data_IF_343441312245
#
_entry.id   IF_343441312245
#
_cell.length_a   1.000
_cell.length_b   1.000
_cell.length_c   1.000
_cell.angle_alpha   90.00
_cell.angle_beta   90.00
_cell.angle_gamma   90.00
#
_symmetry.space_group_name_H-M   'P 1'
#
loop_
_entity.id
_entity.type
_entity.pdbx_description
1 polymer ?
#
# COMPACT_ATOMS: atom_id res chain seq x y z
N UNK A 1 8.95 -37.50 22.50
CA UNK A 1 8.24 -38.69 21.74
C UNK A 1 6.95 -37.69 21.67
N UNK A 2 6.24 -37.93 20.72
CA UNK A 2 4.86 -37.07 20.68
C UNK A 2 3.79 -37.67 21.04
N UNK A 3 2.72 -37.46 22.15
CA UNK A 3 1.65 -38.22 22.38
C UNK A 3 0.73 -37.83 20.88
N UNK A 4 0.01 -38.61 20.36
CA UNK A 4 -0.53 -38.69 19.06
C UNK A 4 -2.19 -38.42 19.92
N UNK A 5 -2.74 -36.99 19.44
CA UNK A 5 -3.93 -37.12 19.92
C UNK A 5 -5.18 -37.88 19.31
N UNK A 6 -5.36 -39.05 19.77
CA UNK A 6 -6.56 -39.42 19.54
C UNK A 6 -7.97 -38.94 18.55
N UNK A 7 -7.77 -39.16 17.68
CA UNK A 7 -9.36 -38.33 17.25
C UNK A 7 -10.53 -39.39 16.91
N UNK A 8 -11.54 -39.31 17.42
CA UNK A 8 -12.33 -39.89 17.61
C UNK A 8 -13.11 -40.46 16.18
N UNK A 9 -13.12 -41.50 15.88
CA UNK A 9 -13.45 -42.55 14.54
C UNK A 9 -14.65 -42.11 14.70
N UNK A 10 -15.74 -42.03 14.09
CA UNK A 10 -17.31 -41.76 14.22
C UNK A 10 -17.75 -40.92 12.93
N UNK A 11 -19.13 -40.97 12.44
CA UNK A 11 -19.27 -40.44 10.74
C UNK A 11 -19.60 -38.85 10.78
N UNK A 12 -19.14 -38.45 10.60
CA UNK A 12 -19.33 -36.73 9.99
C UNK A 12 -20.96 -36.39 9.35
N UNK A 13 -20.97 -37.48 8.51
CA UNK A 13 -22.14 -36.86 7.58
C UNK A 13 -23.04 -36.28 8.05
N UNK A 14 -23.15 -35.48 9.08
CA UNK A 14 -24.35 -34.83 9.45
C UNK A 14 -23.95 -33.53 10.44
N UNK A 15 -22.66 -33.33 10.39
CA UNK A 15 -22.01 -32.54 10.89
C UNK A 15 -21.69 -31.44 10.07
N UNK A 16 -22.29 -30.39 9.48
CA UNK A 16 -22.34 -28.94 8.38
C UNK A 16 -21.36 -28.21 9.27
N UNK A 17 -20.44 -28.66 10.33
CA UNK A 17 -19.81 -27.73 10.94
C UNK A 17 -18.11 -27.63 11.39
N UNK A 18 -17.52 -27.30 10.23
CA UNK A 18 -16.61 -26.62 10.35
C UNK A 18 -17.35 -25.15 10.31
N UNK A 19 -16.98 -24.67 11.87
CA UNK A 19 -17.78 -23.09 11.87
C UNK A 19 -17.83 -22.03 11.17
N UNK A 20 -18.29 -22.18 10.10
CA UNK A 20 -18.75 -20.91 8.72
C UNK A 20 -19.27 -19.85 9.37
N UNK A 21 -20.38 -20.31 10.05
CA UNK A 21 -20.78 -19.15 10.92
C UNK A 21 -19.85 -18.19 11.53
N UNK A 22 -18.99 -18.58 12.72
CA UNK A 22 -17.50 -18.31 13.12
C UNK A 22 -16.70 -17.54 12.54
N UNK A 23 -16.36 -17.97 11.46
CA UNK A 23 -15.93 -17.48 9.99
C UNK A 23 -15.94 -16.29 9.51
N UNK A 24 -17.18 -16.73 9.23
CA UNK A 24 -18.18 -15.11 8.64
C UNK A 24 -18.19 -14.45 9.70
N UNK A 25 -18.81 -14.47 10.86
CA UNK A 25 -18.75 -13.16 11.88
C UNK A 25 -17.10 -12.79 11.96
N UNK A 26 -16.26 -13.99 11.66
CA UNK A 26 -14.86 -12.77 11.62
C UNK A 26 -14.27 -11.92 11.37
N UNK A 27 -14.62 -12.30 9.34
CA UNK A 27 -14.30 -11.53 8.22
C UNK A 27 -14.95 -10.68 8.47
N UNK A 28 -16.59 -10.66 9.08
CA UNK A 28 -17.34 -9.66 9.25
C UNK A 28 -16.41 -8.13 9.77
N UNK A 29 -16.28 -8.42 11.11
CA UNK A 29 -15.17 -8.34 12.43
C UNK A 29 -13.70 -7.45 11.11
N UNK A 30 -13.53 -8.33 10.91
CA UNK A 30 -12.01 -7.60 10.22
C UNK A 30 -12.23 -6.52 9.00
N UNK A 31 -13.44 -7.14 8.63
CA UNK A 31 -14.10 -5.68 6.93
C UNK A 31 -14.45 -4.95 8.00
N UNK A 32 -15.18 -4.79 8.96
CA UNK A 32 -15.55 -3.16 9.59
C UNK A 32 -14.21 -2.37 10.21
N UNK A 33 -13.09 -3.43 10.47
CA UNK A 33 -12.33 -2.89 11.02
C UNK A 33 -10.98 -2.37 10.09
N UNK A 34 -11.03 -3.11 8.61
CA UNK A 34 -10.59 -2.29 7.67
C UNK A 34 -10.76 -0.76 6.93
N UNK A 35 -12.90 -0.88 7.03
CA UNK A 35 -13.40 0.18 6.56
C UNK A 35 -13.07 1.39 7.88
N UNK A 36 -12.63 1.27 8.74
CA UNK A 36 -12.75 1.86 10.32
C UNK A 36 -11.46 2.60 9.97
N UNK A 37 -10.14 1.76 9.56
CA UNK A 37 -9.12 2.40 9.56
C UNK A 37 -9.17 3.07 7.81
N UNK A 38 -9.57 2.83 6.86
CA UNK A 38 -10.05 3.34 5.92
C UNK A 38 -10.53 4.70 5.87
N UNK A 39 -11.50 5.01 6.22
CA UNK A 39 -12.47 5.70 7.03
C UNK A 39 -11.37 6.87 7.72
N UNK A 40 -10.82 6.49 8.52
CA UNK A 40 -9.98 7.07 9.91
C UNK A 40 -9.02 7.96 8.37
N UNK A 41 -8.46 6.96 7.34
CA UNK A 41 -7.32 7.63 6.96
C UNK A 41 -7.63 8.65 5.78
N UNK A 42 -9.31 8.51 5.28
CA UNK A 42 -10.09 9.56 4.70
C UNK A 42 -9.97 10.30 5.13
N UNK A 43 -10.75 10.67 6.34
CA UNK A 43 -10.29 12.12 7.30
C UNK A 43 -9.53 12.71 7.39
N UNK A 44 -8.37 11.80 7.28
CA UNK A 44 -6.89 12.61 7.06
C UNK A 44 -6.72 13.49 5.78
N UNK A 45 -7.39 12.75 4.27
CA UNK A 45 -7.33 13.53 2.88
C UNK A 45 -7.50 14.70 2.66
N UNK A 46 -8.35 15.37 3.85
CA UNK A 46 -8.43 16.70 3.27
C UNK A 46 -6.98 17.30 3.24
N UNK A 47 -6.59 17.19 4.76
CA UNK A 47 -4.97 18.10 5.62
C UNK A 47 -4.01 17.42 4.39
N UNK A 48 -3.73 15.81 3.13
CA UNK A 48 -3.25 15.78 3.07
C UNK A 48 -3.69 16.44 1.59
N UNK A 49 -4.09 16.77 1.05
CA UNK A 49 -4.52 17.86 -0.27
C UNK A 49 -4.29 18.67 -0.33
N UNK A 50 -4.38 19.61 0.87
CA UNK A 50 -3.91 20.98 1.48
C UNK A 50 -2.37 20.51 0.99
N UNK A 51 -1.88 19.85 1.94
CA UNK A 51 -0.21 19.95 1.59
C UNK A 51 -0.01 19.36 0.48
N UNK A 52 -0.36 18.52 -0.40
CA UNK A 52 0.01 18.16 -1.79
C UNK A 52 -0.60 19.94 -2.49
N UNK A 53 -1.33 20.87 -2.35
CA UNK A 53 -1.39 21.40 -3.06
C UNK A 53 -0.43 22.87 -2.72
N UNK A 54 -0.25 22.91 -1.52
CA UNK A 54 1.17 23.36 -0.81
C UNK A 54 2.20 23.52 -1.32
N UNK A 55 3.10 21.82 -1.22
CA UNK A 55 4.04 21.62 -2.01
C UNK A 55 4.07 21.74 -3.55
N UNK A 56 3.29 21.69 -4.32
CA UNK A 56 2.95 21.95 -5.68
C UNK A 56 2.87 23.38 -5.94
N UNK A 57 2.74 24.37 -4.90
CA UNK A 57 2.57 26.14 -4.70
C UNK A 57 4.18 26.06 -4.86
N UNK A 58 4.64 25.59 -3.69
CA UNK A 58 6.24 25.90 -3.36
C UNK A 58 7.09 25.53 -4.36
N UNK A 59 7.04 24.70 -4.93
CA UNK A 59 7.39 24.12 -6.40
C UNK A 59 7.31 25.24 -7.57
N UNK A 60 6.52 25.74 -7.25
CA UNK A 60 6.47 26.84 -8.32
C UNK A 60 6.71 27.97 -7.78
N UNK A 61 6.97 28.64 -6.78
CA UNK A 61 7.22 29.84 -6.12
C UNK A 61 9.26 29.78 -6.71
N UNK A 62 9.63 28.29 -6.18
CA UNK A 62 11.04 27.65 -6.13
C UNK A 62 11.43 28.16 -7.68
N UNK A 63 10.43 27.73 -8.67
CA UNK A 63 10.98 28.27 -9.81
C UNK A 63 11.32 29.54 -9.92
N UNK A 64 10.28 30.25 -9.65
CA UNK A 64 10.18 31.83 -10.27
C UNK A 64 11.52 32.49 -9.53
N UNK A 65 11.81 32.03 -8.31
CA UNK A 65 12.73 32.94 -7.82
C UNK A 65 13.85 31.82 -7.92
N UNK A 66 14.30 30.46 -8.89
CA UNK A 66 15.69 30.27 -9.24
C UNK A 66 15.71 31.09 -10.66
N UNK A 67 14.16 31.31 -11.41
CA UNK A 67 14.60 32.21 -12.83
C UNK A 67 15.15 33.63 -12.34
N UNK A 68 14.56 34.21 -11.38
CA UNK A 68 14.86 35.51 -11.04
C UNK A 68 16.37 35.75 -10.68
N UNK A 69 16.65 34.73 -9.72
CA UNK A 69 18.12 34.58 -9.38
C UNK A 69 19.41 34.40 -10.57
N UNK A 70 18.66 33.55 -11.59
CA UNK A 70 19.50 33.80 -12.59
C UNK A 70 19.75 34.95 -13.88
N UNK A 71 18.49 36.12 -13.14
CA UNK A 71 18.57 37.02 -14.22
C UNK A 71 19.68 38.47 -13.56
N UNK A 72 20.34 37.59 -12.17
CA UNK A 72 21.43 38.38 -11.52
C UNK A 72 22.65 38.51 -12.47
N UNK A 73 23.65 39.20 -11.91
CA UNK A 73 24.73 39.91 -12.36
C UNK A 73 25.98 38.43 -11.77
N UNK A 74 26.51 38.33 -12.63
CA UNK A 74 27.35 37.00 -12.67
C UNK A 74 28.82 37.44 -11.80
N UNK A 75 28.89 38.74 -11.56
CA UNK A 75 30.11 38.92 -11.10
C UNK A 75 30.08 39.96 -9.76
N UNK A 76 30.99 40.11 -9.06
CA UNK A 76 31.07 41.15 -7.71
C UNK A 76 30.32 41.00 -6.26
N UNK A 77 30.33 40.93 -5.25
CA UNK A 77 29.15 40.54 -4.16
C UNK A 77 27.83 40.13 -4.43
N UNK A 78 27.37 40.25 -5.81
CA UNK A 78 26.12 39.77 -6.28
C UNK A 78 26.11 38.71 -6.83
N UNK A 79 27.05 38.38 -7.63
CA UNK A 79 27.63 36.92 -8.06
C UNK A 79 27.76 35.98 -6.58
N UNK A 80 28.52 36.14 -5.98
CA UNK A 80 28.62 35.21 -4.96
C UNK A 80 27.02 35.04 -4.06
N UNK A 81 26.61 35.93 -3.92
CA UNK A 81 24.82 35.85 -3.73
C UNK A 81 23.90 35.06 -4.88
N UNK A 82 24.64 35.50 -5.50
CA UNK A 82 23.33 34.15 -6.87
C UNK A 82 24.00 33.12 -6.80
N UNK A 83 25.08 32.85 -6.36
CA UNK A 83 25.58 31.71 -6.63
C UNK A 83 25.13 30.90 -5.14
N UNK A 84 25.53 31.37 -3.90
CA UNK A 84 24.27 30.61 -2.99
C UNK A 84 22.81 30.39 -2.70
N UNK A 85 22.14 31.46 -3.39
CA UNK A 85 21.00 31.52 -3.58
C UNK A 85 20.18 30.68 -4.38
N UNK A 86 21.37 30.53 -5.55
CA UNK A 86 20.88 29.16 -6.75
C UNK A 86 21.00 28.29 -5.77
N UNK A 87 22.21 27.94 -4.86
CA UNK A 87 22.31 26.60 -4.01
C UNK A 87 21.25 26.16 -3.22
N UNK A 88 20.47 27.26 -2.43
CA UNK A 88 19.55 27.08 -1.60
C UNK A 88 18.22 27.03 -2.05
N UNK A 89 17.96 27.86 -3.64
CA UNK A 89 17.05 27.28 -4.39
C UNK A 89 16.68 25.79 -4.70
N UNK A 90 17.63 25.45 -5.29
CA UNK A 90 18.23 23.73 -6.07
C UNK A 90 17.68 22.81 -4.69
N UNK A 91 18.19 22.93 -3.73
CA UNK A 91 18.14 22.15 -2.58
C UNK A 91 16.74 22.43 -1.87
N UNK A 92 16.09 23.45 -2.01
CA UNK A 92 14.70 23.57 -1.45
C UNK A 92 13.70 23.20 -2.53
N UNK A 93 13.90 22.90 -3.67
CA UNK A 93 13.07 22.31 -4.69
C UNK A 93 13.15 20.69 -4.46
N UNK A 94 14.82 20.49 -4.19
CA UNK A 94 14.76 18.62 -4.19
C UNK A 94 13.70 18.41 -2.84
N UNK A 95 13.93 19.01 -1.70
CA UNK A 95 12.94 18.90 -0.82
C UNK A 95 11.73 18.84 -0.84
N UNK A 96 11.12 20.12 -1.53
CA UNK A 96 9.82 19.66 -2.26
C UNK A 96 9.21 18.76 -3.01
N UNK A 97 10.37 18.12 -3.90
CA UNK A 97 10.11 16.81 -4.54
C UNK A 97 10.22 15.44 -4.01
N UNK A 98 10.82 15.40 -3.29
CA UNK A 98 11.23 14.39 -2.24
C UNK A 98 9.52 14.32 -1.43
N UNK A 99 9.20 15.60 -1.08
CA UNK A 99 7.78 15.31 0.34
C UNK A 99 6.67 15.37 -1.04
N UNK A 100 6.47 15.37 -2.23
CA UNK A 100 5.37 15.09 -3.17
C UNK A 100 6.09 13.34 -3.44
N UNK A 101 6.56 13.07 -3.31
CA UNK A 101 7.23 11.72 -3.67
C UNK A 101 6.31 10.62 -2.59
N UNK A 102 6.83 10.93 -1.17
CA UNK A 102 6.29 10.97 -0.18
C UNK A 102 5.03 11.04 0.32
N UNK A 103 3.72 11.57 -0.64
CA UNK A 103 2.98 11.71 -0.26
C UNK A 103 2.25 10.70 -0.87
N UNK A 104 2.72 10.58 -2.16
CA UNK A 104 2.38 9.71 -3.50
C UNK A 104 2.50 7.75 -2.87
N UNK A 105 3.48 8.02 -2.04
CA UNK A 105 3.32 6.96 -1.27
C UNK A 105 1.88 6.51 0.23
N UNK A 106 1.35 7.85 0.20
CA UNK A 106 0.30 8.12 1.67
C UNK A 106 -0.87 7.22 0.13
N UNK A 107 -1.01 8.16 -1.01
CA UNK A 107 -2.09 8.06 -1.53
C UNK A 107 -1.95 6.79 -1.48
N UNK A 108 -0.84 5.71 -2.23
CA UNK A 108 -1.02 4.41 -2.48
C UNK A 108 -1.51 3.39 -1.11
N UNK A 109 -0.83 3.90 0.02
CA UNK A 109 -1.46 3.21 1.28
C UNK A 109 -2.77 3.17 1.55
N UNK A 110 -3.38 4.40 1.07
CA UNK A 110 -5.28 4.22 0.96
C UNK A 110 -5.60 3.06 -0.11
N UNK A 111 -5.27 3.85 -0.96
CA UNK A 111 -5.87 2.72 -2.09
C UNK A 111 -5.70 1.11 -1.57
N UNK A 112 -4.26 0.48 -0.96
CA UNK A 112 -4.03 -0.76 -0.55
C UNK A 112 -5.19 -1.09 0.62
N UNK A 113 -5.15 -0.17 1.48
CA UNK A 113 -6.31 -0.42 2.39
C UNK A 113 -8.13 -0.69 1.84
N UNK A 114 -8.35 0.50 1.43
CA UNK A 114 -9.62 0.19 0.30
C UNK A 114 -9.43 -1.23 -0.15
N UNK A 115 -8.60 -1.46 -0.85
CA UNK A 115 -8.71 -2.70 -1.76
C UNK A 115 -8.90 -4.17 -0.34
N UNK A 116 -8.35 -3.96 0.59
CA UNK A 116 -8.46 -5.20 1.34
C UNK A 116 -9.77 -4.79 2.47
N UNK A 117 -10.43 -3.86 2.15
CA UNK A 117 -11.63 -3.15 2.97
C UNK A 117 -12.61 -4.64 1.33
N UNK A 118 -12.58 -4.03 0.61
CA UNK A 118 -13.61 -4.82 -0.28
C UNK A 118 -13.08 -6.33 -0.74
N UNK A 119 -12.12 -6.61 -0.13
CA UNK A 119 -11.57 -8.68 -0.78
C UNK A 119 -12.06 -9.06 0.70
N UNK A 120 -11.93 -8.28 2.02
CA UNK A 120 -12.63 -9.10 2.85
C UNK A 120 -14.07 -8.67 2.76
N UNK A 121 -14.83 -7.92 1.95
CA UNK A 121 -16.29 -7.63 1.90
C UNK A 121 -16.54 -8.99 0.58
N UNK A 122 -15.35 -9.39 -0.46
CA UNK A 122 -15.70 -10.37 -1.30
C UNK A 122 -15.86 -11.86 -0.62
N UNK A 123 -14.89 -11.71 0.20
CA UNK A 123 -14.47 -13.23 1.15
C UNK A 123 -16.00 -13.06 1.85
N UNK A 124 -16.86 -12.43 2.63
CA UNK A 124 -17.84 -12.42 3.94
C UNK A 124 -18.67 -12.24 2.53
N UNK A 125 -19.09 -11.91 1.48
CA UNK A 125 -20.31 -12.75 0.50
C UNK A 125 -20.25 -13.90 0.25
N UNK A 126 -18.97 -14.99 0.15
CA UNK A 126 -18.45 -15.92 -0.49
C UNK A 126 -19.15 -17.07 0.83
N UNK A 127 -18.76 -16.44 1.89
CA UNK A 127 -19.22 -17.83 3.09
C UNK A 127 -20.19 -17.12 3.29
N UNK A 128 -21.01 -16.42 3.51
CA UNK A 128 -21.98 -16.00 3.62
C UNK A 128 -23.63 -16.73 2.76
N UNK A 129 -23.17 -17.40 1.84
CA UNK A 129 -23.89 -18.31 0.54
C UNK A 129 -23.15 -19.98 0.61
N UNK A 130 -24.31 -20.60 1.41
CA UNK A 130 -23.44 -22.47 1.29
C UNK A 130 -23.51 -22.86 0.29
N UNK A 131 -24.36 -22.64 -0.87
CA UNK A 131 -24.01 -23.13 -2.59
C UNK A 131 -22.74 -22.90 -3.36
N UNK A 132 -22.22 -21.42 -2.66
CA UNK A 132 -21.17 -20.85 -3.11
C UNK A 132 -20.13 -21.40 -2.76
N UNK A 133 -19.72 -21.67 -1.06
CA UNK A 133 -19.04 -21.64 -0.40
C UNK A 133 -18.53 -23.06 -0.19
N UNK A 134 -18.65 -24.34 -0.76
CA UNK A 134 -18.85 -25.43 -0.62
C UNK A 134 -18.05 -25.73 -2.13
N UNK A 135 -18.10 -25.26 -2.99
CA UNK A 135 -17.50 -24.78 -4.69
C UNK A 135 -16.28 -24.33 -4.80
N UNK A 136 -15.19 -25.03 -4.64
CA UNK A 136 -13.61 -24.12 -4.80
C UNK A 136 -13.39 -23.51 -6.31
N UNK A 137 -14.52 -23.30 -7.18
CA UNK A 137 -14.22 -22.18 -8.20
C UNK A 137 -14.84 -21.12 -7.72
N UNK A 138 -15.26 -21.35 -6.82
CA UNK A 138 -15.63 -19.85 -5.89
C UNK A 138 -14.72 -19.13 -5.60
N UNK A 139 -13.99 -19.87 -4.76
CA UNK A 139 -12.20 -19.56 -3.80
C UNK A 139 -11.30 -19.26 -5.26
N UNK A 140 -11.33 -19.89 -6.30
CA UNK A 140 -10.64 -19.32 -7.11
C UNK A 140 -10.57 -18.31 -7.75
N UNK A 141 -12.17 -17.84 -8.16
CA UNK A 141 -12.41 -16.92 -8.50
C UNK A 141 -12.40 -15.75 -7.67
N UNK A 142 -12.68 -15.75 -6.62
CA UNK A 142 -12.06 -15.00 -5.56
C UNK A 142 -10.64 -14.41 -5.27
N UNK A 143 -9.26 -15.63 -5.18
CA UNK A 143 -8.39 -14.95 -5.90
C UNK A 143 -7.99 -14.24 -6.50
N UNK A 144 -8.59 -14.60 -7.75
CA UNK A 144 -8.29 -14.06 -9.06
C UNK A 144 -8.73 -12.77 -8.55
N UNK A 145 -9.69 -12.46 -8.17
CA UNK A 145 -10.23 -11.15 -7.88
C UNK A 145 -9.45 -10.35 -7.09
N UNK A 146 -8.96 -10.98 -6.03
CA UNK A 146 -7.84 -10.40 -5.30
C UNK A 146 -6.71 -9.81 -5.52
N UNK A 147 -6.04 -11.15 -6.79
CA UNK A 147 -4.84 -10.67 -7.21
C UNK A 147 -5.56 -9.47 -8.44
N UNK A 148 -6.34 -9.48 -8.99
CA UNK A 148 -6.05 -8.19 -9.68
C UNK A 148 -6.11 -6.75 -9.19
N UNK A 149 -6.37 -6.37 -7.74
CA UNK A 149 -6.31 -5.42 -7.38
C UNK A 149 -4.94 -4.93 -6.81
N UNK A 150 -3.87 -6.05 -7.62
CA UNK A 150 -2.49 -5.50 -7.07
C UNK A 150 -2.46 -4.94 -8.46
N UNK A 151 -1.59 -3.95 -8.10
CA UNK A 151 -1.12 -2.83 -9.18
C UNK A 151 0.22 -3.42 -9.97
N UNK A 152 1.54 -3.62 -8.86
CA UNK A 152 2.34 -3.79 -9.39
C UNK A 152 2.99 -4.95 -9.49
N UNK A 153 4.23 -5.07 -10.22
CA UNK A 153 4.52 -6.70 -10.60
C UNK A 153 5.26 -7.26 -9.40
N UNK A 154 5.49 -6.69 -8.32
CA UNK A 154 6.26 -7.01 -7.28
C UNK A 154 4.83 -7.55 -6.24
N UNK A 155 4.06 -6.91 -6.45
CA UNK A 155 3.38 -7.03 -5.31
C UNK A 155 2.59 -8.42 -5.84
N UNK A 156 2.04 -8.31 -7.22
CA UNK A 156 1.80 -9.70 -7.85
C UNK A 156 2.62 -10.90 -7.53
N UNK A 157 3.51 -11.19 -7.55
CA UNK A 157 4.96 -11.53 -7.38
C UNK A 157 5.01 -12.16 -6.03
N UNK A 158 4.91 -11.30 -5.20
CA UNK A 158 4.75 -11.80 -3.32
C UNK A 158 3.54 -12.59 -3.68
N UNK A 159 2.06 -12.25 -3.28
CA UNK A 159 1.04 -12.85 -3.78
C UNK A 159 0.65 -14.31 -3.74
N UNK A 160 1.97 -14.40 -6.00
CA UNK A 160 2.09 -15.68 -6.26
C UNK A 160 2.83 -16.69 -5.22
N UNK A 161 3.80 -16.11 -4.48
CA UNK A 161 5.34 -16.52 -3.70
C UNK A 161 4.00 -17.13 -2.16
N UNK A 162 2.90 -16.55 -1.84
CA UNK A 162 2.04 -16.68 -0.60
C UNK A 162 0.97 -18.11 -1.34
N UNK A 163 0.70 -18.25 -2.74
CA UNK A 163 -0.13 -18.73 -2.97
C UNK A 163 0.77 -20.22 -3.11
N UNK A 164 1.89 -20.11 -3.46
CA UNK A 164 2.66 -21.59 -3.75
C UNK A 164 3.62 -21.95 -2.35
N UNK A 165 3.00 -21.67 -1.15
CA UNK A 165 2.82 -22.07 0.40
C UNK A 165 4.59 -21.39 0.82
N UNK A 166 4.86 -20.07 0.24
CA UNK A 166 6.54 -19.68 0.89
C UNK A 166 5.45 -18.91 1.95
N UNK A 167 6.24 -18.82 3.46
CA UNK A 167 5.22 -18.14 4.62
C UNK A 167 5.12 -16.39 4.34
N UNK A 168 4.01 -16.20 4.86
CA UNK A 168 4.05 -14.62 4.75
C UNK A 168 5.05 -13.94 5.11
N UNK A 169 5.56 -13.67 5.90
CA UNK A 169 6.81 -12.86 6.19
C UNK A 169 7.76 -13.28 5.57
N UNK A 170 8.19 -14.06 4.84
CA UNK A 170 8.87 -14.58 4.20
C UNK A 170 8.88 -13.85 2.95
N UNK A 171 7.61 -13.99 2.00
CA UNK A 171 7.46 -13.16 0.90
C UNK A 171 7.60 -12.03 1.18
N UNK A 172 6.98 -11.28 2.21
CA UNK A 172 7.24 -9.43 2.62
C UNK A 172 8.27 -9.19 2.93
N UNK A 173 9.53 -10.24 3.11
CA UNK A 173 10.77 -9.98 3.62
C UNK A 173 11.62 -9.60 1.89
N UNK A 174 11.89 -10.53 1.58
CA UNK A 174 12.23 -10.32 -0.03
C UNK A 174 11.24 -9.51 -0.60
N UNK A 175 10.02 -9.31 -0.78
CA UNK A 175 9.30 -7.87 -1.47
C UNK A 175 9.85 -6.58 -0.98
N UNK A 176 10.33 -6.06 0.78
CA UNK A 176 11.16 -5.45 1.25
C UNK A 176 12.47 -5.58 0.77
N UNK A 177 13.36 -6.11 0.55
CA UNK A 177 14.27 -6.22 -0.10
C UNK A 177 14.67 -5.85 -1.45
N UNK A 178 13.75 -5.97 -2.11
CA UNK A 178 13.75 -6.12 -3.71
C UNK A 178 13.24 -4.47 -3.86
N UNK A 179 12.47 -3.99 -3.12
CA UNK A 179 12.31 -2.44 -2.82
C UNK A 179 13.19 -1.60 -2.69
N UNK A 180 14.16 -2.06 -1.42
CA UNK A 180 15.16 -0.93 -1.06
C UNK A 180 16.62 -1.32 -2.17
N UNK A 181 16.54 -2.00 -2.61
CA UNK A 181 18.05 -2.27 -3.68
C UNK A 181 17.16 -1.27 -4.64
N UNK A 182 15.62 -1.23 -5.43
CA UNK A 182 15.48 0.06 -6.27
C UNK A 182 15.33 1.60 -5.81
N UNK A 183 15.00 1.31 -4.73
CA UNK A 183 15.25 2.65 -4.25
C UNK A 183 16.78 3.59 -3.92
N UNK A 184 17.54 2.64 -3.57
CA UNK A 184 18.92 2.93 -3.38
C UNK A 184 20.01 3.61 -5.13
N UNK A 185 18.72 2.30 -6.32
CA UNK A 185 19.11 2.71 -7.71
C UNK A 185 18.48 4.18 -8.14
N UNK A 186 17.46 4.89 -7.42
CA UNK A 186 17.18 6.03 -7.92
C UNK A 186 18.02 7.37 -6.80
N UNK A 187 18.88 7.06 -5.97
CA UNK A 187 19.87 7.52 -5.08
C UNK A 187 21.24 8.17 -5.82
N UNK A 188 21.36 7.73 -7.00
CA UNK A 188 22.54 7.82 -8.08
C UNK A 188 22.55 8.65 -9.28
N UNK A 189 21.47 9.68 -9.72
CA UNK A 189 21.80 10.36 -10.68
C UNK A 189 21.09 11.59 -10.11
#
# INVERSE_FOLDING_TARGET
MMQETSQPRGTSAHMPDLNWSQVRETVLMLELAAVQIESAMKDSNASVEVLTNSFTSMAGFMRMISDTIQTLPDKGEVGAAKQNLTGVSEHVSSMVHQAIIAFQFYDKLVQRLAHVGLSLGDLSDLVADPHRLFNPKEWVDLQNRIKTKYSTREEIAMFDAVMQGVPVQEAVDKFMADMKEKSDDIELF
#
